data_IF_112399294860
#
_entry.id   IF_112399294860
#
_cell.length_a   1.000
_cell.length_b   1.000
_cell.length_c   1.000
_cell.angle_alpha   90.00
_cell.angle_beta   90.00
_cell.angle_gamma   90.00
#
_symmetry.space_group_name_H-M   'P 1'
#
loop_
_entity.id
_entity.type
_entity.pdbx_description
1 polymer ?
#
# COMPACT_ATOMS: atom_id res chain seq x y z
N UNK A 1 -0.35 16.14 6.92
CA UNK A 1 -0.83 16.24 5.56
C UNK A 1 -1.04 15.77 5.09
N UNK A 2 -2.12 15.57 3.81
CA UNK A 2 -2.52 13.83 3.10
C UNK A 2 -1.53 13.16 2.30
N UNK A 3 -0.90 12.67 2.84
CA UNK A 3 0.11 11.95 2.49
C UNK A 3 -0.62 10.34 1.18
N UNK A 4 -0.80 11.23 -0.11
CA UNK A 4 -1.52 11.03 -1.17
C UNK A 4 -2.14 9.49 -0.98
N UNK A 5 -3.72 9.42 -0.86
CA UNK A 5 -4.22 8.56 -0.99
C UNK A 5 -4.24 7.73 -2.34
N UNK A 6 -3.56 7.98 -3.35
CA UNK A 6 -3.16 7.29 -4.80
C UNK A 6 -2.42 5.65 -4.29
N UNK A 7 -1.37 6.63 -3.41
CA UNK A 7 -0.27 5.33 -2.89
C UNK A 7 -1.22 4.40 -1.78
N UNK A 8 -1.75 5.20 -0.77
CA UNK A 8 -2.10 4.10 -0.21
C UNK A 8 -3.15 2.95 -0.83
N UNK A 9 -3.85 3.50 -1.35
CA UNK A 9 -4.95 2.78 -2.21
C UNK A 9 -3.68 1.09 -2.63
N UNK A 10 -2.92 2.18 -3.79
CA UNK A 10 -2.01 1.15 -4.55
C UNK A 10 -1.11 0.09 -3.65
N UNK A 11 -0.84 0.74 -2.59
CA UNK A 11 -0.11 -0.49 -1.42
C UNK A 11 -1.15 -1.74 -0.76
N UNK A 12 -1.98 -0.82 -0.38
CA UNK A 12 -3.22 -1.94 -0.13
C UNK A 12 -3.44 -3.15 -0.98
N UNK A 13 -4.03 -2.46 -1.94
CA UNK A 13 -4.72 -3.56 -3.46
C UNK A 13 -3.30 -4.48 -3.41
N UNK A 14 -1.99 -3.99 -3.82
CA UNK A 14 -1.11 -4.88 -4.21
C UNK A 14 -0.51 -5.51 -2.63
N UNK A 15 -0.95 -5.54 -1.90
CA UNK A 15 -0.32 -5.91 -0.80
C UNK A 15 -1.45 -7.58 -0.41
N UNK A 16 -2.51 -7.60 -0.81
CA UNK A 16 -3.39 -8.86 -1.23
C UNK A 16 -3.23 -9.28 -1.66
N UNK A 17 -2.58 -9.38 -2.83
CA UNK A 17 -3.02 -9.80 -4.18
C UNK A 17 -1.54 -10.31 -4.14
N UNK A 18 -0.54 -10.18 -3.36
CA UNK A 18 1.44 -10.57 -3.31
C UNK A 18 0.93 -11.66 -2.59
N UNK A 19 -0.11 -11.62 -1.81
CA UNK A 19 -0.40 -12.98 -0.43
C UNK A 19 -1.02 -14.22 -1.48
N UNK A 20 -1.50 -14.09 -2.32
CA UNK A 20 -2.88 -14.57 -3.66
C UNK A 20 -2.02 -15.81 -4.13
N UNK A 21 -1.75 -16.89 -4.16
CA UNK A 21 -1.19 -17.84 -5.22
C UNK A 21 -1.90 -17.86 -7.08
N UNK A 22 -1.04 -17.15 -7.26
CA UNK A 22 -1.12 -17.16 -9.05
C UNK A 22 -0.67 -18.05 -9.38
N UNK A 23 -0.77 -18.79 -10.83
CA UNK A 23 -0.46 -19.38 -11.90
C UNK A 23 0.75 -18.81 -11.89
N UNK A 24 2.07 -18.01 -11.58
CA UNK A 24 2.50 -17.32 -12.13
C UNK A 24 3.86 -17.57 -11.43
N UNK A 25 5.03 -18.50 -11.55
CA UNK A 25 5.73 -18.78 -11.14
C UNK A 25 7.34 -18.03 -12.12
N UNK A 26 7.95 -16.75 -11.53
CA UNK A 26 8.94 -15.79 -11.72
C UNK A 26 9.87 -16.55 -10.77
N UNK A 27 10.89 -17.24 -11.68
CA UNK A 27 12.45 -17.49 -10.77
C UNK A 27 13.03 -16.28 -9.90
N UNK A 28 12.87 -15.06 -10.55
CA UNK A 28 13.02 -14.07 -9.71
C UNK A 28 13.03 -13.91 -8.85
N UNK A 29 13.82 -14.00 -7.31
CA UNK A 29 13.29 -13.40 -5.98
C UNK A 29 12.58 -12.19 -5.92
N UNK A 30 12.66 -11.26 -6.97
CA UNK A 30 12.13 -10.19 -6.78
C UNK A 30 10.62 -9.77 -7.75
N UNK A 31 9.99 -10.38 -7.86
CA UNK A 31 9.02 -10.34 -8.73
C UNK A 31 7.90 -10.01 -7.85
N UNK A 32 6.52 -8.96 -8.75
CA UNK A 32 5.55 -8.97 -7.82
C UNK A 32 4.85 -9.45 -9.24
N UNK A 33 4.00 -10.42 -8.79
CA UNK A 33 2.43 -10.92 -9.51
C UNK A 33 2.07 -9.36 -10.21
N UNK A 34 1.31 -8.79 -9.15
CA UNK A 34 0.76 -7.25 -9.88
C UNK A 34 1.36 -6.27 -10.39
N UNK A 35 2.58 -6.40 -10.54
CA UNK A 35 3.14 -5.71 -11.76
C UNK A 35 3.60 -6.42 -13.26
N UNK A 36 4.08 -7.66 -12.72
CA UNK A 36 4.44 -8.81 -13.56
C UNK A 36 3.44 -9.77 -14.41
N UNK A 37 2.24 -9.63 -13.68
CA UNK A 37 0.99 -10.57 -14.18
C UNK A 37 0.34 -10.57 -14.53
N UNK A 38 -0.32 -10.40 -15.63
CA UNK A 38 -1.43 -10.01 -16.08
C UNK A 38 -2.80 -9.64 -15.63
N UNK A 39 -3.38 -10.89 -15.21
CA UNK A 39 -4.72 -11.24 -14.32
C UNK A 39 -4.58 -10.45 -12.91
N UNK A 40 -3.20 -10.59 -12.06
CA UNK A 40 -3.15 -9.75 -11.34
C UNK A 40 -2.85 -8.19 -10.98
N UNK A 41 -2.18 -7.75 -12.27
CA UNK A 41 -2.60 -6.21 -12.41
C UNK A 41 -3.91 -5.87 -12.67
N UNK A 42 -4.75 -6.66 -13.43
CA UNK A 42 -6.24 -6.16 -13.81
C UNK A 42 -6.96 -6.17 -12.40
N UNK A 43 -6.68 -7.19 -11.14
CA UNK A 43 -7.26 -7.64 -10.24
C UNK A 43 -6.78 -6.28 -9.29
N UNK A 44 -5.48 -6.04 -9.46
CA UNK A 44 -5.37 -4.60 -8.60
C UNK A 44 -6.12 -3.44 -9.13
N UNK A 45 -5.67 -3.37 -9.97
CA UNK A 45 -6.62 -1.73 -11.10
C UNK A 45 -8.03 -2.16 -10.88
N UNK A 46 -8.74 -3.10 -10.48
CA UNK A 46 -10.51 -3.13 -10.27
C UNK A 46 -10.04 -3.21 -8.58
N UNK A 47 -9.62 -3.27 -8.11
CA UNK A 47 -9.52 -2.98 -6.32
C UNK A 47 -9.40 -1.59 -6.24
N UNK A 48 -8.73 -1.07 -7.13
CA UNK A 48 -8.90 0.46 -7.00
C UNK A 48 -9.54 1.18 -7.19
N UNK A 49 -10.35 0.43 -8.52
CA UNK A 49 -11.46 1.26 -9.28
C UNK A 49 -12.74 1.49 -8.09
N UNK A 50 -12.90 0.41 -7.51
CA UNK A 50 -13.98 0.14 -6.88
C UNK A 50 -13.76 0.95 -5.51
N UNK A 51 -12.73 0.88 -5.15
CA UNK A 51 -12.42 1.54 -3.62
C UNK A 51 -12.88 3.05 -3.73
N UNK A 52 -12.06 3.72 -5.02
CA UNK A 52 -12.73 5.12 -5.25
C UNK A 52 -13.74 5.33 -5.79
N UNK A 53 -14.08 4.59 -6.32
CA UNK A 53 -15.60 4.54 -6.90
C UNK A 53 -16.72 4.36 -5.11
N UNK A 54 -16.33 3.24 -4.15
CA UNK A 54 -17.24 3.21 -3.09
C UNK A 54 -17.64 4.59 -2.42
N UNK A 55 -16.02 5.72 -2.12
CA UNK A 55 -15.65 6.49 -1.65
C UNK A 55 -15.96 8.06 -2.78
N UNK A 56 -16.68 7.98 -3.93
CA UNK A 56 -16.93 8.97 -4.62
C UNK A 56 -16.04 9.77 -4.85
N UNK A 57 -14.74 9.21 -5.44
CA UNK A 57 -13.80 9.73 -5.87
C UNK A 57 -13.98 10.19 -7.64
N UNK A 58 -13.30 11.17 -7.69
CA UNK A 58 -12.97 11.72 -9.10
C UNK A 58 -12.84 10.89 -10.32
N UNK A 59 -12.63 10.16 -11.54
CA UNK A 59 -11.68 9.48 -11.96
C UNK A 59 -10.40 10.20 -12.28
N UNK A 60 -10.57 11.89 -12.12
CA UNK A 60 -8.69 12.41 -12.16
C UNK A 60 -8.06 12.08 -11.24
N UNK A 61 -8.43 11.52 -9.96
CA UNK A 61 -8.04 10.82 -8.82
C UNK A 61 -7.58 9.40 -9.53
N UNK A 62 -8.52 8.49 -10.43
CA UNK A 62 -8.07 7.09 -10.68
C UNK A 62 -6.62 7.55 -11.68
N UNK A 63 -7.03 8.52 -12.67
CA UNK A 63 -5.26 8.71 -13.09
C UNK A 63 -4.27 8.95 -12.20
N UNK A 64 -4.23 9.69 -11.86
CA UNK A 64 -3.47 9.95 -10.36
C UNK A 64 -2.87 8.66 -9.65
N UNK A 65 -3.97 7.37 -9.91
CA UNK A 65 -3.51 6.18 -9.15
C UNK A 65 -2.63 5.42 -9.91
N UNK A 66 -2.38 5.91 -11.56
CA UNK A 66 -2.05 5.18 -12.09
C UNK A 66 -0.48 5.36 -12.79
N UNK A 67 -0.17 6.81 -12.51
CA UNK A 67 0.97 7.38 -12.12
C UNK A 67 1.83 6.75 -10.76
N UNK A 68 0.50 6.32 -9.20
CA UNK A 68 1.60 5.64 -8.76
C UNK A 68 2.00 4.52 -9.19
N UNK A 69 1.12 3.79 -9.65
CA UNK A 69 0.98 2.36 -9.80
C UNK A 69 2.44 2.03 -11.24
N UNK A 70 2.54 3.34 -11.64
CA UNK A 70 4.08 3.24 -12.47
C UNK A 70 5.40 3.07 -11.89
N UNK A 71 4.67 4.44 -10.74
CA UNK A 71 6.56 4.56 -10.10
C UNK A 71 6.86 3.25 -8.94
N UNK A 72 5.45 2.83 -8.47
CA UNK A 72 5.32 1.27 -7.61
C UNK A 72 6.39 -0.02 -8.58
N UNK A 73 5.58 -0.03 -9.92
CA UNK A 73 5.80 -1.05 -10.66
C UNK A 73 7.51 -0.78 -11.56
N UNK A 74 8.05 0.26 -11.72
CA UNK A 74 9.06 0.52 -12.15
C UNK A 74 10.64 -0.04 -12.13
N UNK A 75 10.15 -0.86 -10.68
CA UNK A 75 11.51 -1.31 -10.15
C UNK A 75 11.44 -2.91 -10.91
N UNK A 76 9.88 -3.08 -11.02
CA UNK A 76 9.53 -4.84 -11.63
C UNK A 76 9.75 -4.87 -13.08
N UNK A 77 8.84 -3.98 -13.58
CA UNK A 77 9.37 -4.14 -15.25
C UNK A 77 9.04 -2.90 -15.70
N UNK A 78 9.35 -2.53 -17.33
CA UNK A 78 9.47 -1.57 -17.95
C UNK A 78 8.21 -1.38 -18.88
N UNK A 79 7.20 -2.32 -18.99
CA UNK A 79 6.33 -2.66 -19.71
C UNK A 79 5.43 -1.58 -19.04
N UNK A 80 5.23 -1.17 -17.57
CA UNK A 80 4.31 -0.11 -17.44
C UNK A 80 4.51 1.15 -17.59
N UNK A 81 5.70 1.94 -18.06
CA UNK A 81 6.33 3.14 -18.14
C UNK A 81 5.51 3.84 -19.20
N UNK A 82 5.54 2.78 -19.91
CA UNK A 82 5.42 3.25 -21.85
C UNK A 82 3.70 3.28 -21.49
N UNK A 83 2.81 2.68 -20.97
CA UNK A 83 1.17 2.64 -21.07
C UNK A 83 0.72 3.81 -20.78
N UNK A 84 -0.17 4.44 -21.33
CA UNK A 84 -1.14 5.46 -21.18
C UNK A 84 -2.68 5.38 -20.36
N UNK A 85 -2.70 6.56 -19.82
CA UNK A 85 -4.31 5.96 -19.48
C UNK A 85 -5.43 5.34 -20.02
N UNK A 86 -5.13 5.41 -21.31
CA UNK A 86 -6.20 4.92 -22.08
C UNK A 86 -5.55 3.17 -22.27
N UNK A 87 -4.47 3.04 -22.05
CA UNK A 87 -4.09 1.48 -21.93
C UNK A 87 -4.57 0.79 -20.81
N UNK A 88 -4.52 1.81 -19.67
CA UNK A 88 -4.75 1.18 -18.31
C UNK A 88 -6.70 0.93 -17.88
N UNK A 89 -7.26 2.06 -18.85
CA UNK A 89 -8.75 1.66 -18.95
C UNK A 89 -9.38 0.75 -19.49
N UNK A 90 -8.36 0.69 -20.68
CA UNK A 90 -8.46 -0.69 -21.57
C UNK A 90 -8.22 -1.83 -20.82
N UNK A 91 -7.24 -2.05 -20.17
CA UNK A 91 -6.94 -3.24 -18.94
C UNK A 91 -7.68 -3.26 -17.81
N UNK A 92 -8.36 -2.25 -17.43
CA UNK A 92 -9.24 -2.65 -16.25
C UNK A 92 -10.32 -3.29 -16.96
N UNK A 93 -11.14 -2.40 -17.66
CA UNK A 93 -11.80 -2.89 -18.78
C UNK A 93 -12.21 -4.27 -19.35
N UNK A 94 -10.76 -4.96 -20.01
CA UNK A 94 -10.24 -6.50 -19.80
C UNK A 94 -10.54 -7.13 -18.80
N UNK A 95 -10.08 -6.37 -18.13
CA UNK A 95 -9.96 -7.42 -16.46
C UNK A 95 -11.43 -7.44 -15.57
N UNK A 96 -12.14 -6.48 -16.17
CA UNK A 96 -13.47 -6.13 -15.02
C UNK A 96 -14.18 -7.69 -16.09
N UNK A 97 -14.21 -7.89 -17.12
CA UNK A 97 -15.15 -8.56 -18.14
C UNK A 97 -14.99 -10.45 -17.61
N UNK A 98 -13.71 -10.47 -16.92
CA UNK A 98 -13.44 -11.93 -16.85
C UNK A 98 -12.95 -12.11 -15.28
N UNK A 99 -13.22 -10.48 -14.80
CA UNK A 99 -13.36 -11.19 -13.04
C UNK A 99 -14.12 -12.05 -12.99
N UNK A 100 -13.91 -12.71 -11.47
CA UNK A 100 -14.43 -13.24 -10.68
C UNK A 100 -14.16 -13.18 -9.08
N UNK A 101 -15.43 -13.54 -8.13
CA UNK A 101 -15.12 -13.30 -6.65
C UNK A 101 -13.94 -14.49 -6.38
N UNK A 102 -12.92 -13.96 -5.58
CA UNK A 102 -11.86 -14.45 -5.04
C UNK A 102 -12.14 -15.54 -3.84
N UNK A 103 -12.37 -17.08 -3.77
CA UNK A 103 -12.39 -18.02 -2.64
C UNK A 103 -11.36 -18.32 -2.24
N UNK A 104 -11.09 -18.00 -0.87
CA UNK A 104 -9.55 -18.31 -0.05
C UNK A 104 -9.52 -19.82 -0.37
N UNK A 105 -8.24 -20.28 -0.62
CA UNK A 105 -7.52 -21.66 -0.52
C UNK A 105 -7.64 -22.07 -2.48
N UNK A 106 -8.25 -21.00 -3.51
CA UNK A 106 -8.18 -21.14 -4.86
C UNK A 106 -6.66 -20.98 -5.04
N UNK A 107 -6.07 -22.15 -5.38
CA UNK A 107 -4.49 -22.27 -5.83
C UNK A 107 -4.67 -22.19 -7.37
N UNK A 108 -3.35 -21.50 -7.43
CA UNK A 108 -3.44 -21.49 -9.08
C UNK A 108 -3.94 -20.74 -9.79
N UNK A 109 -4.10 -19.42 -9.53
CA UNK A 109 -5.01 -18.49 -10.38
C UNK A 109 -4.62 -17.85 -12.03
N UNK A 110 -5.60 -17.92 -12.19
CA UNK A 110 -5.00 -17.68 -13.72
C UNK A 110 -5.98 -16.43 -14.39
N UNK A 111 -6.81 -15.81 -14.13
CA UNK A 111 -7.95 -14.97 -14.45
C UNK A 111 -7.77 -13.66 -12.88
N UNK A 112 -8.13 -12.86 -13.85
CA UNK A 112 -8.41 -11.43 -12.60
C UNK A 112 -9.56 -12.27 -11.82
N UNK A 113 -9.40 -11.46 -10.31
CA UNK A 113 -9.86 -11.52 -9.21
C UNK A 113 -10.66 -10.38 -8.31
N UNK A 114 -11.93 -10.47 -8.07
CA UNK A 114 -12.22 -9.65 -7.56
C UNK A 114 -11.80 -9.92 -5.96
N UNK A 115 -11.68 -9.24 -4.92
CA UNK A 115 -11.23 -8.63 -3.79
C UNK A 115 -12.95 -8.29 -2.81
N UNK A 116 -13.23 -9.11 -1.80
CA UNK A 116 -14.46 -8.70 -1.04
C UNK A 116 -14.33 -7.57 -0.62
N UNK A 117 -15.82 -6.48 -0.97
CA UNK A 117 -15.41 -4.93 -0.10
C UNK A 117 -15.13 -5.36 0.91
N UNK A 118 -15.46 -6.26 2.01
CA UNK A 118 -15.14 -5.51 3.61
C UNK A 118 -13.78 -5.72 3.43
N UNK A 119 -13.42 -7.04 2.64
CA UNK A 119 -11.43 -7.18 3.11
C UNK A 119 -11.01 -5.48 2.36
N UNK A 120 -11.49 -5.31 0.70
CA UNK A 120 -11.15 -4.01 0.86
C UNK A 120 -10.93 -2.80 1.80
N UNK A 121 -12.51 -2.35 2.34
CA UNK A 121 -12.57 -1.79 3.40
C UNK A 121 -11.43 -1.91 5.14
N UNK A 122 -11.69 -3.17 5.24
CA UNK A 122 -10.80 -3.54 5.92
C UNK A 122 -9.32 -2.91 6.08
N UNK A 123 -8.74 -3.01 4.39
CA UNK A 123 -7.22 -3.19 4.06
C UNK A 123 -6.87 -1.68 3.98
N UNK A 124 -8.06 -0.80 3.90
CA UNK A 124 -7.83 0.64 3.89
C UNK A 124 -7.82 0.95 4.93
N UNK A 125 -7.97 0.38 6.49
CA UNK A 125 -8.21 1.12 7.47
C UNK A 125 -6.67 0.30 8.04
N UNK A 126 -6.09 -0.74 7.96
CA UNK A 126 -5.03 -1.60 8.12
C UNK A 126 -3.92 -0.76 7.91
N UNK A 127 -3.64 -0.31 6.85
CA UNK A 127 -1.87 0.44 6.60
C UNK A 127 -2.25 2.00 7.47
N UNK A 128 -3.89 2.62 7.41
CA UNK A 128 -3.87 4.03 8.48
C UNK A 128 -3.51 3.55 9.40
N UNK A 129 -4.00 2.33 9.92
CA UNK A 129 -3.57 2.45 11.41
C UNK A 129 -2.10 1.67 11.58
N UNK A 130 -1.51 1.05 10.60
CA UNK A 130 -0.04 0.49 11.37
C UNK A 130 0.35 1.55 10.94
N UNK A 131 0.12 2.90 10.27
CA UNK A 131 1.28 4.20 9.93
C UNK A 131 0.52 4.59 11.26
N UNK A 132 -0.07 4.65 11.77
CA UNK A 132 -0.67 5.18 12.66
C UNK A 132 0.60 5.01 13.86
N UNK A 133 0.10 3.29 14.02
CA UNK A 133 1.21 2.80 15.25
C UNK A 133 2.34 2.96 14.98
N UNK A 134 2.81 3.15 14.07
CA UNK A 134 4.58 3.55 13.57
C UNK A 134 4.76 4.77 13.96
N UNK A 135 3.88 5.63 13.61
CA UNK A 135 3.79 7.19 14.00
C UNK A 135 3.83 7.72 15.65
N UNK A 136 3.04 6.26 16.17
CA UNK A 136 3.38 6.22 17.70
C UNK A 136 4.84 5.76 18.11
N UNK A 137 5.32 4.61 17.33
CA UNK A 137 6.60 4.06 18.36
C UNK A 137 7.56 4.92 17.65
N UNK A 138 7.07 5.98 16.86
CA UNK A 138 8.46 7.31 16.33
C UNK A 138 8.26 8.21 17.74
N UNK A 139 7.14 8.60 18.24
CA UNK A 139 6.86 9.43 19.05
C UNK A 139 6.90 8.96 20.56
N UNK A 140 6.97 7.70 20.88
CA UNK A 140 7.42 7.05 22.00
C UNK A 140 9.24 7.08 21.75
N UNK A 141 9.90 6.53 20.82
CA UNK A 141 11.11 6.60 20.75
C UNK A 141 11.69 7.92 20.86
N UNK A 142 11.20 9.20 20.16
CA UNK A 142 11.19 10.81 20.36
C UNK A 142 11.71 10.67 21.74
N UNK A 143 9.67 10.49 22.75
CA UNK A 143 9.47 11.46 23.99
C UNK A 143 10.68 9.99 24.88
N UNK A 144 11.22 9.08 24.98
CA UNK A 144 11.94 8.09 25.49
C UNK A 144 12.97 8.82 25.23
N UNK A 145 14.06 9.28 24.02
CA UNK A 145 14.95 10.21 23.88
C UNK A 145 15.12 11.20 24.32
N UNK A 146 14.21 11.68 24.63
CA UNK A 146 14.03 13.67 25.51
C UNK A 146 14.07 13.30 26.65
N UNK A 147 13.13 11.86 26.82
CA UNK A 147 13.57 11.50 28.97
C UNK A 147 14.83 10.91 28.75
N UNK A 148 15.99 10.25 28.10
CA UNK A 148 16.89 10.29 28.54
C UNK A 148 18.22 11.36 28.69
N UNK A 149 17.68 12.72 27.68
CA UNK A 149 18.64 13.59 27.67
C UNK A 149 18.57 14.59 28.90
N UNK A 150 16.68 14.56 29.33
CA UNK A 150 16.67 15.24 30.49
C UNK A 150 17.09 14.61 31.73
N UNK A 151 16.93 12.74 31.70
CA UNK A 151 18.00 12.51 32.75
C UNK A 151 19.39 12.37 32.96
N UNK A 152 20.09 12.28 31.70
CA UNK A 152 21.43 12.63 31.59
C UNK A 152 21.95 14.39 32.13
N UNK A 153 21.13 15.46 31.67
CA UNK A 153 21.38 16.56 32.08
C UNK A 153 21.00 17.04 33.64
N UNK A 154 20.00 16.25 33.81
CA UNK A 154 19.70 16.35 35.39
C UNK A 154 20.77 15.34 36.82
N UNK A 155 21.52 14.59 35.76
CA UNK A 155 22.47 13.79 36.66
C UNK A 155 23.78 14.40 36.76
N UNK A 156 24.19 15.64 35.73
CA UNK A 156 25.35 16.13 36.05
C UNK A 156 25.52 17.76 36.71
N UNK A 157 24.63 17.89 37.40
CA UNK A 157 24.19 19.20 38.36
C UNK A 157 24.98 18.87 39.20
N UNK A 158 25.99 19.13 40.26
CA UNK A 158 26.55 18.62 40.99
C UNK A 158 25.06 19.37 42.53
N UNK A 159 25.03 18.48 43.24
CA UNK A 159 24.46 19.09 44.20
C UNK A 159 24.89 19.34 46.21
N UNK A 160 26.00 20.26 45.37
CA UNK A 160 26.63 20.73 45.96
C UNK A 160 26.64 22.28 46.52
N UNK A 161 25.52 23.05 45.56
CA UNK A 161 25.22 24.26 45.25
C UNK A 161 24.16 25.07 45.83
N UNK A 162 23.31 23.72 46.52
CA UNK A 162 22.22 23.88 47.47
C UNK A 162 21.87 24.05 49.07
N UNK A 163 23.06 24.16 49.51
CA UNK A 163 23.42 23.79 51.00
C UNK A 163 23.94 25.02 51.63
N UNK A 164 23.98 26.32 51.36
CA UNK A 164 24.76 27.08 52.31
C UNK A 164 24.16 28.51 51.85
N UNK A 165 23.44 29.14 53.15
CA UNK A 165 22.79 30.46 53.54
C UNK A 165 22.81 31.25 52.39
#
# INVERSE_FOLDING_TARGET
MYGKLPLVLTDACMGVLGEVTWEYSSDDLYSSPACTYEPALQSMLYCIYESLNEKGYSNRTFEKTFAAIKEDCAYYTDNLQNMTNADFYNMLNNGTTYIIQYSEGSANLTYPIEIDAQVRKLLLFLPWFLRQLRHWSYLWWYYLRLFCRCYDSCQHTPLSKLHSV
#
